data_IF_621001644535
#
_entry.id   IF_621001644535
#
_cell.length_a   1.000
_cell.length_b   1.000
_cell.length_c   1.000
_cell.angle_alpha   90.00
_cell.angle_beta   90.00
_cell.angle_gamma   90.00
#
_symmetry.space_group_name_H-M   'P 1'
#
loop_
_entity.id
_entity.type
_entity.pdbx_description
1 polymer ?
#
# COMPACT_ATOMS: atom_id res chain seq x y z
N UNK A 1 0.88 12.98 11.94
CA UNK A 1 0.63 13.43 9.89
C UNK A 1 1.23 12.31 9.73
N UNK A 2 0.71 12.83 8.10
CA UNK A 2 0.79 11.63 6.93
C UNK A 2 2.08 11.98 6.43
N UNK A 3 2.50 12.87 6.26
CA UNK A 3 3.91 13.66 5.99
C UNK A 3 4.99 13.23 6.95
N UNK A 4 6.45 12.12 6.02
CA UNK A 4 7.42 11.85 6.46
C UNK A 4 6.72 10.63 7.10
N UNK A 5 5.87 9.90 7.03
CA UNK A 5 5.93 8.39 7.96
C UNK A 5 6.12 7.05 7.39
N UNK A 6 7.16 6.77 8.35
CA UNK A 6 8.20 5.73 8.03
C UNK A 6 7.33 4.50 7.68
N UNK A 7 6.03 4.08 8.11
CA UNK A 7 5.16 3.16 7.75
C UNK A 7 5.09 2.85 6.13
N UNK A 8 4.90 4.06 6.14
CA UNK A 8 4.74 4.55 4.62
C UNK A 8 6.08 4.09 3.84
N UNK A 9 6.82 3.92 3.97
CA UNK A 9 8.13 3.80 3.40
C UNK A 9 8.36 2.08 3.12
N UNK A 10 7.32 1.44 4.42
CA UNK A 10 7.40 -0.16 3.79
C UNK A 10 6.36 -0.52 2.98
N UNK A 11 7.13 -0.88 1.71
CA UNK A 11 5.60 -1.15 1.10
C UNK A 11 5.28 -2.56 1.04
N UNK A 12 6.17 -3.56 1.82
CA UNK A 12 5.16 -4.78 2.23
C UNK A 12 4.38 -4.51 3.33
N UNK A 13 4.64 -3.62 4.26
CA UNK A 13 3.44 -3.55 5.41
C UNK A 13 2.30 -2.44 4.85
N UNK A 14 2.64 -1.58 3.93
CA UNK A 14 1.31 -0.98 3.00
C UNK A 14 0.26 -1.82 2.22
N UNK A 15 1.55 -2.85 1.20
CA UNK A 15 0.93 -3.93 0.63
C UNK A 15 0.08 -4.88 1.82
N UNK A 16 0.50 -5.42 2.54
CA UNK A 16 -0.19 -6.39 3.72
C UNK A 16 -1.49 -5.50 3.59
N UNK A 17 -1.44 -4.77 4.63
CA UNK A 17 -2.36 -3.66 5.04
C UNK A 17 -3.56 -3.64 4.07
N UNK A 18 -3.24 -3.18 3.06
CA UNK A 18 -4.11 -3.17 2.09
C UNK A 18 -4.84 -4.83 1.85
N UNK A 19 -4.41 -5.42 1.44
CA UNK A 19 -4.59 -6.52 0.97
C UNK A 19 -5.86 -7.18 1.80
N UNK A 20 -4.83 -7.59 3.38
CA UNK A 20 -5.47 -8.13 4.45
C UNK A 20 -6.07 -7.85 5.23
N UNK A 21 -6.23 -6.06 5.35
CA UNK A 21 -6.67 -5.61 6.55
C UNK A 21 -5.41 -5.31 7.73
N UNK A 22 -6.08 -4.69 8.58
CA UNK A 22 -5.21 -4.28 9.94
C UNK A 22 -6.60 -3.54 10.84
N UNK A 23 -6.67 -4.14 11.85
CA UNK A 23 -7.24 -4.29 13.10
C UNK A 23 -8.53 -3.90 12.17
N UNK A 24 -9.08 -2.17 12.22
CA UNK A 24 -10.70 -2.03 11.81
C UNK A 24 -10.90 -2.07 10.66
N UNK A 25 -9.32 -1.71 10.21
CA UNK A 25 -9.41 -1.79 8.67
C UNK A 25 -9.63 -3.03 7.30
N UNK A 26 -10.81 -2.89 6.57
CA UNK A 26 -11.24 -4.28 6.10
C UNK A 26 -9.97 -4.43 4.93
N UNK A 27 -10.20 -5.75 4.97
CA UNK A 27 -9.36 -6.38 3.63
C UNK A 27 -9.77 -6.21 2.13
N UNK A 28 -8.82 -5.47 1.40
CA UNK A 28 -9.33 -5.34 -0.23
C UNK A 28 -8.95 -6.51 -1.25
N UNK A 29 -8.11 -7.06 -0.76
CA UNK A 29 -7.70 -8.48 -2.07
C UNK A 29 -9.00 -8.70 -2.29
N UNK A 30 -10.05 -8.76 -1.58
CA UNK A 30 -11.11 -9.86 -3.03
C UNK A 30 -11.53 -8.77 -3.35
N UNK A 31 -11.55 -7.57 -3.50
CA UNK A 31 -12.23 -6.30 -3.85
C UNK A 31 -11.56 -5.62 -4.71
N UNK A 32 -9.99 -5.71 -4.78
CA UNK A 32 -9.10 -4.92 -5.89
C UNK A 32 -8.30 -5.98 -6.61
N UNK A 33 -7.86 -5.09 -7.82
CA UNK A 33 -6.67 -5.83 -8.46
C UNK A 33 -5.23 -5.57 -7.91
N UNK A 34 -4.32 -6.55 -8.07
CA UNK A 34 -3.30 -6.14 -7.68
C UNK A 34 -2.53 -5.09 -8.49
N UNK A 35 -3.48 -4.42 -9.21
CA UNK A 35 -2.69 -3.38 -10.34
C UNK A 35 -3.48 -2.13 -9.39
N UNK A 36 -4.73 -2.38 -9.24
CA UNK A 36 -5.52 -1.36 -8.14
C UNK A 36 -4.92 -1.06 -6.94
N UNK A 37 -4.27 -1.92 -6.42
CA UNK A 37 -3.62 -2.24 -4.96
C UNK A 37 -1.98 -0.78 -5.31
N UNK A 38 -1.24 -1.83 -6.18
CA UNK A 38 0.00 -1.03 -6.77
C UNK A 38 -0.24 0.60 -6.86
N UNK A 39 -1.50 0.59 -7.38
CA UNK A 39 -1.26 2.84 -7.81
C UNK A 39 -1.94 2.92 -7.18
N UNK A 40 -3.14 2.71 -6.17
CA UNK A 40 -3.46 3.18 -4.93
C UNK A 40 -2.32 3.60 -3.77
N UNK A 41 -1.07 2.29 -3.57
CA UNK A 41 0.27 2.13 -3.09
C UNK A 41 0.95 3.39 -3.23
N UNK A 42 1.10 3.40 -4.35
CA UNK A 42 1.91 4.58 -5.35
C UNK A 42 1.55 5.78 -4.83
N UNK A 43 0.44 6.04 -4.97
CA UNK A 43 -0.56 7.41 -4.48
C UNK A 43 -0.27 7.49 -3.31
N UNK A 44 -0.06 6.76 -2.08
CA UNK A 44 0.02 7.16 -0.44
C UNK A 44 1.41 6.77 -0.42
N UNK A 45 2.39 6.29 -1.37
CA UNK A 45 3.79 6.43 -0.90
C UNK A 45 4.74 7.86 -0.91
N UNK A 46 3.38 8.42 -2.09
CA UNK A 46 3.97 9.73 -2.76
C UNK A 46 2.55 10.85 -2.46
N UNK A 47 2.39 10.74 -1.65
CA UNK A 47 1.04 12.19 -1.18
C UNK A 47 1.57 12.72 0.01
N UNK A 48 1.15 13.64 0.23
CA UNK A 48 1.42 14.45 1.81
C UNK A 48 2.94 14.54 2.12
N UNK A 49 3.42 15.10 0.94
CA UNK A 49 5.19 15.43 1.32
C UNK A 49 5.47 14.01 1.25
N UNK A 50 5.21 12.59 1.02
CA UNK A 50 6.24 11.79 1.11
C UNK A 50 6.86 11.16 -0.52
N UNK A 51 7.66 11.26 -0.38
CA UNK A 51 8.46 10.83 -1.39
C UNK A 51 9.33 9.28 -1.31
N UNK A 52 8.23 7.92 -1.42
CA UNK A 52 8.48 6.49 -1.48
C UNK A 52 8.79 5.96 -2.21
N UNK A 53 8.68 6.34 -3.78
CA UNK A 53 8.77 5.52 -4.81
C UNK A 53 7.73 5.04 -4.81
N UNK A 54 7.47 3.49 -5.93
CA UNK A 54 6.55 2.66 -6.50
C UNK A 54 6.38 1.70 -5.70
N UNK A 55 4.86 1.57 -5.32
CA UNK A 55 4.20 -0.15 -5.15
C UNK A 55 4.03 -0.92 -6.39
N UNK A 56 5.22 -2.16 -6.68
CA UNK A 56 4.37 -2.63 -7.45
C UNK A 56 3.46 -3.84 -7.56
N UNK A 57 3.05 -3.97 -9.01
CA UNK A 57 2.15 -5.42 -8.81
C UNK A 57 2.77 -6.37 -8.36
N UNK A 58 4.43 -6.63 -8.39
CA UNK A 58 4.74 -7.92 -8.01
C UNK A 58 5.23 -7.83 -6.63
N UNK A 59 5.10 -6.73 -5.86
CA UNK A 59 5.06 -6.77 -5.10
C UNK A 59 3.52 -7.03 -3.91
N UNK A 60 2.41 -6.70 -4.36
CA UNK A 60 1.30 -6.92 -4.08
C UNK A 60 0.80 -7.97 -4.30
N UNK A 61 1.55 -8.97 -5.65
CA UNK A 61 1.59 -10.61 -5.73
C UNK A 61 1.43 -11.42 -4.25
N UNK A 62 3.21 -10.95 -4.15
CA UNK A 62 4.01 -11.61 -3.19
C UNK A 62 3.29 -11.90 -1.67
N UNK A 63 2.37 -10.92 -1.51
CA UNK A 63 1.51 -10.84 -0.03
C UNK A 63 0.17 -11.25 -0.26
N UNK A 64 -0.31 -12.00 -1.44
CA UNK A 64 -1.31 -12.15 -1.54
C UNK A 64 -1.75 -13.62 -1.07
#
# INVERSE_FOLDING_TARGET
MLAENEKLADDEFLAMTTVHGFGYMPAFGDRLTNNDIAEIGTYIRNSWGNDYGALTTDQVREVR
#
